data_IF_182718216659
#
_entry.id   IF_182718216659
#
_cell.length_a   1.000
_cell.length_b   1.000
_cell.length_c   1.000
_cell.angle_alpha   90.00
_cell.angle_beta   90.00
_cell.angle_gamma   90.00
#
_symmetry.space_group_name_H-M   'P 1'
#
loop_
_entity.id
_entity.type
_entity.pdbx_description
1 polymer ?
#
# COMPACT_ATOMS: atom_id res chain seq x y z
N UNK A 1 -21.52 1.86 -16.54
CA UNK A 1 -20.35 2.69 -16.24
C UNK A 1 -19.54 0.71 -15.16
N UNK A 2 -18.52 0.40 -15.52
CA UNK A 2 -17.30 -0.16 -14.70
C UNK A 2 -16.88 -0.29 -13.34
N UNK A 3 -16.77 -1.05 -12.12
CA UNK A 3 -16.12 -1.44 -10.93
C UNK A 3 -14.90 -0.78 -10.71
N UNK A 4 -14.49 -0.01 -10.09
CA UNK A 4 -13.33 0.64 -10.57
C UNK A 4 -12.42 0.31 -9.16
N UNK A 5 -10.92 0.35 -9.12
CA UNK A 5 -10.42 0.47 -7.75
C UNK A 5 -9.92 2.02 -7.89
N UNK A 6 -9.87 2.50 -6.72
CA UNK A 6 -8.37 3.44 -6.29
C UNK A 6 -7.72 2.48 -5.70
N UNK A 7 -6.53 2.72 -6.13
CA UNK A 7 -5.44 1.88 -5.41
C UNK A 7 -6.25 0.49 -4.76
N UNK A 8 -6.37 0.36 -3.69
CA UNK A 8 -7.29 -0.73 -3.31
C UNK A 8 -8.28 -0.43 -2.99
N UNK A 9 -9.24 0.47 -2.87
CA UNK A 9 -10.52 0.96 -2.73
C UNK A 9 -11.28 0.80 -4.23
N UNK A 10 -12.55 -0.10 -3.76
CA UNK A 10 -13.27 -0.85 -5.11
C UNK A 10 -14.81 0.47 -4.67
N UNK A 11 -14.39 0.85 -5.66
CA UNK A 11 -15.57 1.95 -6.42
C UNK A 11 -16.59 1.50 -7.22
N UNK A 12 -17.98 0.88 -6.50
CA UNK A 12 -18.29 0.24 -7.46
C UNK A 12 -18.87 1.41 -8.56
N UNK A 13 -19.77 0.54 -9.47
CA UNK A 13 -20.47 1.49 -10.57
C UNK A 13 -21.56 1.55 -10.17
N UNK A 14 -22.28 1.46 -9.01
CA UNK A 14 -23.87 1.76 -8.79
C UNK A 14 -23.59 2.99 -7.88
N UNK A 15 -22.19 3.16 -7.30
CA UNK A 15 -21.83 4.27 -6.41
C UNK A 15 -21.64 5.72 -7.36
N UNK A 16 -20.70 5.54 -8.54
CA UNK A 16 -20.38 6.59 -9.36
C UNK A 16 -21.62 7.19 -10.06
N UNK A 17 -21.58 8.45 -9.95
CA UNK A 17 -22.20 9.28 -10.46
C UNK A 17 -21.44 10.68 -10.93
N UNK A 18 -22.00 10.62 -12.37
CA UNK A 18 -20.96 11.56 -13.46
C UNK A 18 -19.50 11.71 -13.13
N UNK A 19 -18.79 10.39 -13.05
CA UNK A 19 -17.15 11.01 -13.65
C UNK A 19 -17.10 11.37 -15.04
N UNK A 20 -17.01 12.88 -15.06
CA UNK A 20 -16.49 13.78 -16.24
C UNK A 20 -14.92 14.35 -15.99
N UNK A 21 -14.31 13.64 -16.86
CA UNK A 21 -12.96 14.49 -17.72
C UNK A 21 -13.84 15.87 -17.81
N UNK A 22 -13.73 17.12 -17.10
CA UNK A 22 -14.07 18.20 -17.55
C UNK A 22 -13.50 18.87 -18.64
N UNK A 23 -13.09 18.17 -19.82
CA UNK A 23 -12.62 19.17 -20.87
C UNK A 23 -13.94 20.01 -21.55
N UNK A 24 -14.01 21.11 -20.62
CA UNK A 24 -15.19 21.74 -20.87
C UNK A 24 -13.87 23.10 -21.23
N UNK A 25 -13.43 23.02 -22.84
CA UNK A 25 -13.03 24.31 -23.18
C UNK A 25 -13.85 25.20 -23.01
N UNK A 26 -14.49 26.06 -22.42
CA UNK A 26 -15.55 27.67 -22.13
C UNK A 26 -15.28 28.31 -23.08
N UNK A 27 -15.22 28.13 -24.13
CA UNK A 27 -15.32 29.49 -25.38
C UNK A 27 -16.69 30.31 -25.01
N UNK A 28 -16.93 30.85 -23.80
CA UNK A 28 -18.23 31.14 -23.55
C UNK A 28 -18.02 32.88 -24.74
N UNK A 29 -17.94 32.78 -25.68
CA UNK A 29 -18.65 34.04 -26.66
C UNK A 29 -19.11 35.24 -26.12
N UNK A 30 -19.16 35.97 -25.35
CA UNK A 30 -19.85 37.42 -24.69
C UNK A 30 -19.43 38.09 -25.98
N UNK A 31 -20.01 38.22 -27.13
CA UNK A 31 -19.72 39.33 -28.06
C UNK A 31 -20.37 40.50 -27.26
N UNK A 32 -19.61 41.46 -26.60
CA UNK A 32 -19.25 42.67 -26.45
C UNK A 32 -19.25 43.98 -27.64
N UNK A 33 -20.27 44.68 -28.50
CA UNK A 33 -19.99 45.40 -29.47
C UNK A 33 -19.20 46.61 -29.04
N UNK A 34 -18.30 46.49 -29.44
CA UNK A 34 -17.63 47.52 -29.22
C UNK A 34 -16.03 48.38 -28.98
N UNK A 35 -15.39 46.97 -28.47
CA UNK A 35 -14.03 47.11 -28.36
C UNK A 35 -13.25 46.32 -28.61
N UNK A 36 -11.73 46.93 -29.25
CA UNK A 36 -10.63 46.17 -29.81
C UNK A 36 -9.61 45.43 -29.10
N UNK A 37 -9.74 44.93 -27.56
CA UNK A 37 -8.32 44.66 -26.89
C UNK A 37 -9.07 43.89 -25.55
N UNK A 38 -9.67 42.57 -25.81
CA UNK A 38 -10.47 42.01 -24.26
C UNK A 38 -9.11 41.54 -23.80
N UNK A 39 -8.13 41.68 -22.82
CA UNK A 39 -7.43 41.25 -22.06
C UNK A 39 -7.98 40.04 -20.79
N UNK A 40 -7.94 39.32 -21.67
CA UNK A 40 -8.13 37.18 -20.99
C UNK A 40 -7.39 37.07 -19.75
N UNK A 41 -8.41 37.27 -18.32
CA UNK A 41 -7.99 36.65 -17.31
C UNK A 41 -8.59 35.82 -16.82
N UNK A 42 -8.00 34.41 -17.49
CA UNK A 42 -8.15 33.05 -17.61
C UNK A 42 -8.10 33.31 -15.92
N UNK A 43 -9.36 32.84 -15.21
CA UNK A 43 -9.28 31.93 -13.71
C UNK A 43 -9.50 30.41 -14.17
N UNK A 44 -7.99 29.84 -14.45
CA UNK A 44 -7.89 28.72 -14.99
C UNK A 44 -8.38 27.70 -14.04
N UNK A 45 -9.72 26.70 -14.02
CA UNK A 45 -9.03 25.01 -14.00
C UNK A 45 -7.68 24.63 -14.05
N UNK A 46 -7.18 23.66 -13.59
CA UNK A 46 -5.81 23.32 -14.18
C UNK A 46 -6.43 21.97 -15.14
N UNK A 47 -5.23 22.35 -16.30
CA UNK A 47 -5.25 21.30 -17.16
C UNK A 47 -5.37 19.93 -16.63
N UNK A 48 -6.04 19.04 -16.68
CA UNK A 48 -5.77 17.13 -16.37
C UNK A 48 -6.41 17.06 -14.96
N UNK A 49 -7.42 17.68 -14.80
CA UNK A 49 -8.15 17.61 -13.35
C UNK A 49 -9.45 16.81 -13.36
N UNK A 50 -9.74 15.54 -12.75
CA UNK A 50 -10.46 14.56 -12.42
C UNK A 50 -11.32 14.75 -11.48
N UNK A 51 -12.71 14.85 -11.97
CA UNK A 51 -14.04 14.60 -10.42
C UNK A 51 -14.35 13.53 -10.18
N UNK A 52 -13.86 12.82 -9.40
CA UNK A 52 -14.71 11.38 -8.74
C UNK A 52 -15.76 11.71 -7.75
N UNK A 53 -17.12 11.52 -7.98
CA UNK A 53 -18.31 11.97 -7.19
C UNK A 53 -18.73 10.28 -7.61
N UNK A 54 -18.72 10.16 -6.05
CA UNK A 54 -19.75 8.22 -5.50
C UNK A 54 -20.36 8.23 -4.47
N UNK A 55 -21.23 7.84 -4.53
CA UNK A 55 -22.30 7.68 -2.88
C UNK A 55 -22.11 6.15 -2.45
N UNK A 56 -21.32 6.52 -1.30
CA UNK A 56 -21.19 4.86 -0.59
C UNK A 56 -22.55 4.43 0.22
N UNK A 57 -22.74 3.52 0.37
CA UNK A 57 -24.01 2.79 0.97
C UNK A 57 -23.47 1.61 1.74
N UNK A 58 -24.36 1.15 2.96
CA UNK A 58 -24.12 -0.31 3.40
C UNK A 58 -23.46 -0.33 4.23
N UNK A 59 -23.29 -1.72 4.88
CA UNK A 59 -22.56 -2.40 5.90
C UNK A 59 -21.09 -1.82 6.20
N UNK A 60 -20.70 -1.55 7.30
CA UNK A 60 -19.41 -1.19 6.82
C UNK A 60 -19.19 -0.05 6.38
N UNK A 61 -19.53 0.92 5.71
CA UNK A 61 -19.41 1.78 4.70
C UNK A 61 -18.22 2.75 5.39
N UNK A 62 -18.12 3.06 6.50
CA UNK A 62 -17.26 4.01 7.39
C UNK A 62 -15.89 3.37 6.64
N UNK A 63 -15.72 1.94 6.73
CA UNK A 63 -14.09 1.57 6.78
C UNK A 63 -13.55 2.18 5.21
N UNK A 64 -14.43 2.07 4.57
CA UNK A 64 -13.37 2.23 3.08
C UNK A 64 -13.63 3.47 3.20
N UNK A 65 -14.67 4.53 3.46
CA UNK A 65 -15.09 5.99 3.58
C UNK A 65 -13.71 6.57 4.11
N UNK A 66 -13.17 6.41 5.45
CA UNK A 66 -12.21 6.69 6.13
C UNK A 66 -10.99 6.09 5.52
N UNK A 67 -10.49 4.77 5.34
CA UNK A 67 -9.20 4.28 4.28
C UNK A 67 -9.41 5.14 2.87
N UNK A 68 -10.41 5.87 2.57
CA UNK A 68 -10.02 6.57 1.22
C UNK A 68 -10.04 8.38 1.35
N UNK A 69 -10.16 8.69 2.82
CA UNK A 69 -10.09 10.13 3.41
C UNK A 69 -8.16 10.18 3.78
N UNK A 70 -8.46 9.08 4.27
CA UNK A 70 -7.00 8.56 4.20
C UNK A 70 -5.80 8.59 3.37
N UNK A 71 -5.79 7.73 2.26
CA UNK A 71 -5.33 7.83 1.36
C UNK A 71 -4.86 9.31 0.37
N UNK A 72 -6.12 10.18 0.55
CA UNK A 72 -5.94 11.39 -0.25
C UNK A 72 -5.37 12.49 0.64
N UNK A 73 -5.00 11.95 1.79
CA UNK A 73 -3.98 12.67 2.66
C UNK A 73 -2.48 12.18 2.73
N UNK A 74 -2.36 10.91 2.53
CA UNK A 74 -1.09 10.24 2.73
C UNK A 74 -0.13 10.73 1.76
N UNK A 75 0.92 11.14 2.31
CA UNK A 75 2.30 11.72 2.02
C UNK A 75 2.93 10.78 1.24
N UNK A 76 2.99 9.54 1.41
CA UNK A 76 3.72 8.04 1.14
C UNK A 76 3.25 7.60 -0.78
N UNK A 77 2.05 8.47 -0.67
CA UNK A 77 1.92 7.92 -2.13
C UNK A 77 1.51 8.97 -3.44
N UNK A 78 2.51 9.30 -3.92
CA UNK A 78 2.77 10.46 -5.55
C UNK A 78 1.51 9.95 -6.05
N UNK A 79 1.09 8.78 -7.05
CA UNK A 79 0.23 8.61 -7.63
C UNK A 79 -0.17 7.05 -8.16
N UNK A 80 -1.42 6.79 -8.12
CA UNK A 80 -2.04 5.69 -7.51
C UNK A 80 -2.63 5.09 -8.94
N UNK A 81 -2.81 3.78 -8.91
CA UNK A 81 -3.44 3.31 -10.18
C UNK A 81 -5.22 3.71 -9.95
N UNK A 82 -5.98 4.45 -10.93
CA UNK A 82 -7.19 4.25 -11.00
C UNK A 82 -8.03 3.32 -12.50
N UNK A 83 -8.11 2.38 -11.88
CA UNK A 83 -8.36 1.24 -13.15
C UNK A 83 -9.86 0.84 -12.80
N UNK A 84 -10.45 0.00 -13.78
CA UNK A 84 -11.56 -1.23 -14.05
C UNK A 84 -11.31 -2.41 -12.95
N UNK A 85 -11.88 -3.07 -12.19
CA UNK A 85 -11.60 -4.06 -11.49
C UNK A 85 -11.66 -5.17 -12.39
N UNK A 86 -12.03 -5.43 -13.78
CA UNK A 86 -11.59 -6.46 -14.46
C UNK A 86 -11.13 -5.60 -15.90
N UNK A 87 -9.41 -6.67 -16.38
CA UNK A 87 -8.83 -5.62 -17.38
C UNK A 87 -9.97 -5.47 -18.85
N UNK A 88 -10.56 -7.02 -18.60
CA UNK A 88 -11.73 -6.93 -20.05
C UNK A 88 -12.54 -5.82 -19.91
N UNK A 89 -12.92 -5.15 -18.93
CA UNK A 89 -13.99 -3.78 -18.55
C UNK A 89 -13.32 -2.91 -18.69
N UNK A 90 -11.83 -2.08 -19.10
CA UNK A 90 -10.64 -1.23 -19.18
C UNK A 90 -11.48 -0.18 -19.78
N UNK A 91 -11.24 1.20 -19.40
CA UNK A 91 -11.89 2.81 -19.66
C UNK A 91 -10.44 3.53 -20.12
N UNK A 92 -11.14 4.30 -21.10
CA UNK A 92 -9.92 5.21 -21.48
C UNK A 92 -9.67 6.29 -20.17
N UNK A 93 -10.32 6.28 -19.07
CA UNK A 93 -9.98 6.83 -18.21
C UNK A 93 -9.00 5.96 -17.12
N UNK A 94 -8.46 5.12 -17.52
CA UNK A 94 -7.61 3.95 -16.66
C UNK A 94 -6.43 4.63 -17.12
N UNK A 95 -5.53 4.97 -15.43
CA UNK A 95 -4.38 5.80 -16.05
C UNK A 95 -3.94 5.65 -14.28
N UNK A 96 -2.36 6.08 -14.19
CA UNK A 96 -2.41 6.70 -12.78
C UNK A 96 -2.69 8.20 -12.52
N UNK A 97 -2.98 8.25 -11.07
CA UNK A 97 -3.24 9.47 -10.87
C UNK A 97 -2.59 10.23 -9.49
N UNK A 98 -2.46 11.72 -9.38
CA UNK A 98 -2.10 12.02 -8.27
C UNK A 98 -3.42 12.25 -7.84
N UNK A 99 -3.44 12.24 -6.08
CA UNK A 99 -4.46 12.81 -5.17
C UNK A 99 -4.48 14.30 -5.32
N UNK A 100 -5.36 14.76 -4.81
CA UNK A 100 -5.93 16.33 -4.95
C UNK A 100 -6.36 16.35 -3.71
N UNK A 101 -7.83 16.89 -3.66
CA UNK A 101 -8.14 17.01 -2.24
C UNK A 101 -9.47 16.03 -2.61
N UNK A 102 -10.31 15.71 -1.01
CA UNK A 102 -11.55 14.68 -1.14
C UNK A 102 -12.58 15.50 0.32
N UNK A 103 -13.92 15.56 -0.28
CA UNK A 103 -15.01 16.40 0.53
C UNK A 103 -16.01 14.74 0.79
N UNK A 104 -16.12 14.59 2.23
CA UNK A 104 -16.93 13.04 2.25
C UNK A 104 -18.17 14.34 3.38
N UNK A 105 -19.55 13.63 2.66
CA UNK A 105 -20.84 14.35 3.23
C UNK A 105 -21.12 13.24 3.74
N UNK A 106 -21.93 13.22 4.54
CA UNK A 106 -22.77 12.16 5.25
C UNK A 106 -24.76 12.30 4.71
N UNK A 107 -24.76 11.25 3.93
CA UNK A 107 -26.15 11.22 3.64
C UNK A 107 -26.92 11.85 4.24
N UNK A 108 -27.39 11.41 5.21
CA UNK A 108 -28.07 11.93 6.00
C UNK A 108 -27.75 12.01 7.60
N UNK A 109 -28.32 13.46 7.92
CA UNK A 109 -27.40 14.22 9.42
C UNK A 109 -27.16 12.88 10.87
N UNK A 110 -28.35 12.34 10.52
CA UNK A 110 -28.81 11.42 11.97
C UNK A 110 -28.20 9.85 11.94
N UNK A 111 -27.59 9.34 10.25
CA UNK A 111 -27.62 8.16 10.16
C UNK A 111 -26.31 8.01 9.26
N UNK A 112 -25.25 7.53 9.57
CA UNK A 112 -23.60 6.86 9.00
C UNK A 112 -24.50 5.78 7.72
N UNK A 113 -25.53 5.65 7.36
CA UNK A 113 -25.79 4.59 6.37
C UNK A 113 -25.72 4.45 4.97
N UNK A 114 -25.11 6.10 4.98
CA UNK A 114 -23.99 6.33 3.35
C UNK A 114 -23.32 7.53 3.64
N UNK A 115 -22.57 7.90 2.85
CA UNK A 115 -21.55 9.36 2.16
C UNK A 115 -21.58 9.21 0.79
N UNK A 116 -21.57 10.69 0.86
CA UNK A 116 -21.47 11.01 -0.81
C UNK A 116 -19.80 11.68 -0.45
N UNK A 117 -19.29 11.30 -1.56
CA UNK A 117 -17.36 11.78 -1.53
C UNK A 117 -17.26 12.78 -2.89
N UNK A 118 -16.99 13.71 -2.86
CA UNK A 118 -16.71 14.30 -4.17
C UNK A 118 -15.18 14.71 -4.18
N UNK A 119 -13.88 14.37 -4.78
CA UNK A 119 -12.54 14.37 -4.91
C UNK A 119 -12.14 14.36 -6.06
N UNK A 120 -10.68 15.57 -6.24
CA UNK A 120 -10.29 15.90 -7.16
C UNK A 120 -8.72 14.91 -7.35
N UNK A 121 -8.69 14.83 -8.54
CA UNK A 121 -7.38 14.06 -8.99
C UNK A 121 -6.73 14.61 -10.10
N UNK A 122 -5.64 14.17 -10.75
CA UNK A 122 -5.11 14.84 -11.64
C UNK A 122 -4.27 13.52 -12.43
N UNK A 123 -5.13 13.68 -13.33
CA UNK A 123 -4.24 12.67 -14.32
C UNK A 123 -2.86 12.57 -15.11
N UNK A 124 -1.89 11.85 -14.38
CA UNK A 124 -0.42 11.69 -14.78
C UNK A 124 -0.11 11.12 -15.73
N UNK A 125 -0.72 10.20 -16.07
CA UNK A 125 -0.39 9.06 -17.30
C UNK A 125 -0.98 7.76 -17.24
N UNK A 126 0.15 7.21 -17.50
CA UNK A 126 -1.05 5.37 -18.01
C UNK A 126 0.18 4.51 -17.95
N UNK A 127 -0.06 3.35 -18.48
CA UNK A 127 1.45 1.79 -18.91
C UNK A 127 2.01 2.42 -19.67
N UNK A 128 1.40 3.12 -20.47
CA UNK A 128 1.74 3.17 -21.86
C UNK A 128 2.49 4.70 -22.21
N UNK A 129 2.30 5.78 -21.35
CA UNK A 129 3.11 6.84 -21.39
C UNK A 129 4.17 7.00 -20.14
N UNK A 130 3.89 6.02 -19.04
CA UNK A 130 4.78 5.88 -18.30
C UNK A 130 5.51 4.63 -17.51
N UNK A 131 6.52 3.99 -16.52
CA UNK A 131 6.53 3.30 -15.87
C UNK A 131 6.54 3.56 -14.45
N UNK A 132 6.35 2.43 -14.13
CA UNK A 132 6.90 2.21 -12.33
C UNK A 132 8.02 2.20 -12.64
N UNK A 133 8.71 2.95 -11.26
CA UNK A 133 10.04 2.74 -11.00
C UNK A 133 10.23 2.75 -9.21
N UNK A 134 11.19 2.32 -9.27
CA UNK A 134 11.70 2.08 -7.51
C UNK A 134 13.12 2.52 -7.80
N UNK A 135 13.34 4.13 -6.98
CA UNK A 135 14.47 4.63 -7.20
C UNK A 135 15.39 3.94 -6.03
N UNK A 136 16.49 3.93 -5.95
CA UNK A 136 17.24 3.16 -4.83
C UNK A 136 18.85 4.52 -4.58
N UNK A 137 19.04 4.35 -3.33
CA UNK A 137 20.49 4.76 -3.00
C UNK A 137 21.40 3.93 -2.22
N UNK A 138 21.44 3.10 -2.64
CA UNK A 138 22.33 1.86 -1.77
C UNK A 138 23.21 2.69 -0.52
N UNK A 139 22.86 2.27 0.39
CA UNK A 139 23.50 3.22 1.84
C UNK A 139 23.77 1.82 2.71
N UNK A 140 25.30 2.08 3.42
CA UNK A 140 25.61 1.14 4.50
C UNK A 140 24.71 1.83 5.69
N UNK A 141 24.59 0.72 6.76
CA UNK A 141 23.29 1.12 7.96
C UNK A 141 23.95 -0.10 9.17
N UNK A 142 24.20 0.80 9.81
CA UNK A 142 23.99 -0.55 11.01
C UNK A 142 23.05 -1.55 11.74
N UNK A 143 23.55 -2.42 11.55
CA UNK A 143 22.47 -3.15 12.40
C UNK A 143 23.61 -4.36 12.96
N UNK A 144 22.79 -5.19 13.82
CA UNK A 144 23.40 -5.92 15.02
C UNK A 144 23.42 -7.20 14.57
N UNK A 145 22.56 -7.74 13.25
CA UNK A 145 22.34 -8.31 12.14
C UNK A 145 23.67 -9.01 11.19
N UNK A 146 24.56 -9.10 11.37
CA UNK A 146 25.70 -8.93 10.14
C UNK A 146 25.29 -10.00 9.12
N UNK A 147 25.75 -9.92 8.43
CA UNK A 147 25.82 -10.92 7.32
C UNK A 147 25.84 -10.61 5.64
N UNK A 148 25.54 -9.83 5.12
CA UNK A 148 25.14 -9.69 3.79
C UNK A 148 25.19 -8.09 3.32
N UNK A 149 26.03 -7.67 2.60
CA UNK A 149 26.40 -6.60 2.09
C UNK A 149 24.78 -6.14 0.89
N UNK A 150 24.29 -7.19 0.32
CA UNK A 150 23.22 -6.30 -0.53
C UNK A 150 22.79 -5.79 -0.58
N UNK A 151 21.86 -4.64 -1.34
CA UNK A 151 20.82 -3.49 -1.07
C UNK A 151 19.54 -4.14 -1.96
N UNK A 152 19.18 -5.15 -1.02
CA UNK A 152 17.86 -6.19 -1.96
C UNK A 152 16.40 -5.34 -1.85
N UNK A 153 15.35 -5.81 -2.57
CA UNK A 153 14.36 -5.04 -2.85
C UNK A 153 13.37 -5.74 -3.55
N UNK A 154 11.89 -5.92 -3.24
CA UNK A 154 11.55 -6.95 -4.22
C UNK A 154 10.04 -6.24 -4.99
N UNK A 155 10.31 -6.30 -6.00
CA UNK A 155 8.89 -6.53 -6.91
C UNK A 155 7.73 -7.68 -7.14
N UNK A 156 6.89 -7.47 -7.82
CA UNK A 156 5.83 -8.77 -8.32
C UNK A 156 6.47 -9.61 -9.30
N UNK A 157 6.58 -10.94 -9.65
CA UNK A 157 6.88 -11.64 -10.56
C UNK A 157 5.90 -11.63 -11.84
N UNK A 158 4.61 -10.76 -11.55
CA UNK A 158 3.54 -10.80 -12.89
C UNK A 158 4.22 -9.52 -13.10
N UNK A 159 5.09 -8.61 -12.83
CA UNK A 159 5.40 -7.54 -13.28
C UNK A 159 6.91 -7.86 -14.27
N UNK A 160 6.36 -6.88 -15.47
CA UNK A 160 7.04 -7.18 -17.17
C UNK A 160 7.95 -6.09 -17.40
N UNK A 161 8.93 -5.89 -18.24
CA UNK A 161 9.82 -5.21 -19.01
C UNK A 161 10.70 -4.34 -17.89
N UNK A 162 11.58 -5.47 -17.21
CA UNK A 162 12.01 -5.15 -15.67
C UNK A 162 13.53 -4.62 -16.31
N UNK A 163 13.84 -3.06 -16.75
CA UNK A 163 14.96 -2.55 -16.35
C UNK A 163 15.81 -1.69 -15.65
N UNK A 164 16.70 -1.97 -15.45
CA UNK A 164 18.10 -0.82 -14.40
C UNK A 164 18.08 0.57 -15.87
N UNK A 165 17.59 1.37 -15.13
CA UNK A 165 17.90 2.94 -15.58
C UNK A 165 18.76 3.87 -14.66
N UNK A 166 19.84 4.13 -15.33
CA UNK A 166 21.03 4.66 -14.36
C UNK A 166 20.61 6.17 -14.96
N UNK A 167 19.98 7.22 -14.11
CA UNK A 167 19.84 8.21 -14.74
C UNK A 167 21.01 9.77 -15.37
N UNK A 168 21.83 9.67 -14.33
CA UNK A 168 23.20 10.61 -14.92
C UNK A 168 23.39 9.79 -16.21
N UNK A 169 23.75 8.61 -16.76
CA UNK A 169 24.92 8.39 -17.74
C UNK A 169 23.42 7.70 -19.04
N UNK A 170 22.25 7.85 -18.30
CA UNK A 170 21.31 7.38 -19.39
C UNK A 170 20.74 6.49 -20.16
N UNK A 171 21.51 5.24 -18.97
CA UNK A 171 22.07 3.58 -19.54
C UNK A 171 20.67 2.75 -19.11
N UNK A 172 20.34 2.00 -20.20
CA UNK A 172 19.54 1.22 -20.09
C UNK A 172 20.23 -0.16 -20.30
N UNK A 173 19.97 -0.88 -18.82
CA UNK A 173 20.27 -2.80 -18.89
C UNK A 173 19.02 -3.24 -18.77
N UNK A 174 19.03 -4.65 -19.02
CA UNK A 174 17.86 -5.76 -18.74
C UNK A 174 17.99 -5.82 -16.90
N UNK A 175 17.04 -5.90 -16.49
CA UNK A 175 17.48 -6.30 -15.17
C UNK A 175 17.10 -7.89 -14.97
N UNK A 176 18.04 -8.45 -14.05
CA UNK A 176 18.21 -10.18 -13.69
C UNK A 176 17.50 -10.29 -12.57
N UNK A 177 16.50 -10.66 -11.69
CA UNK A 177 16.34 -11.20 -10.31
C UNK A 177 17.21 -12.08 -9.87
N UNK A 178 17.80 -11.48 -8.54
CA UNK A 178 18.87 -12.40 -8.20
C UNK A 178 18.33 -13.86 -7.42
N UNK A 179 17.14 -13.51 -6.42
CA UNK A 179 15.77 -14.66 -6.57
C UNK A 179 14.63 -14.51 -6.52
N UNK A 180 13.56 -15.61 -6.20
CA UNK A 180 12.32 -15.05 -5.72
C UNK A 180 11.96 -15.56 -4.61
N UNK A 181 10.69 -14.94 -3.93
CA UNK A 181 10.20 -15.09 -2.87
C UNK A 181 9.14 -15.43 -2.52
N UNK A 182 8.27 -15.97 -1.90
CA UNK A 182 6.86 -16.61 -1.82
C UNK A 182 6.30 -15.71 -1.05
N UNK A 183 5.24 -14.87 -0.84
CA UNK A 183 4.61 -14.06 -0.21
C UNK A 183 2.66 -13.93 -0.12
N UNK A 184 1.86 -13.47 0.24
CA UNK A 184 0.18 -13.97 0.63
C UNK A 184 -0.57 -13.76 -1.17
N UNK A 185 0.11 -12.76 -1.52
CA UNK A 185 -0.58 -12.27 -2.68
C UNK A 185 -0.37 -13.09 -4.21
N UNK A 186 1.35 -13.76 -3.93
CA UNK A 186 1.57 -14.17 -5.04
C UNK A 186 3.35 -14.45 -4.58
N UNK A 187 4.15 -14.52 -5.56
CA UNK A 187 5.73 -14.85 -5.62
C UNK A 187 6.16 -13.09 -6.23
N UNK A 188 7.32 -12.54 -5.69
CA UNK A 188 8.27 -11.58 -5.76
C UNK A 188 9.20 -12.11 -6.50
N UNK A 189 10.19 -11.48 -6.81
CA UNK A 189 11.27 -11.16 -7.54
C UNK A 189 12.16 -9.93 -7.03
N UNK A 190 13.61 -10.40 -6.46
CA UNK A 190 14.40 -9.84 -5.64
C UNK A 190 15.25 -9.24 -6.55
N UNK A 191 15.83 -8.03 -6.25
CA UNK A 191 16.57 -7.58 -6.94
C UNK A 191 17.80 -6.86 -6.23
N UNK A 192 19.24 -6.58 -6.68
CA UNK A 192 19.82 -6.12 -5.97
C UNK A 192 20.43 -5.25 -6.14
N UNK A 193 20.23 -3.78 -5.92
CA UNK A 193 20.56 -2.50 -6.57
C UNK A 193 22.14 -2.47 -6.26
N UNK A 194 22.95 -3.13 -5.65
CA UNK A 194 24.15 -3.27 -5.89
C UNK A 194 24.96 -3.86 -7.23
N UNK A 195 24.03 -4.85 -7.63
CA UNK A 195 24.33 -5.72 -8.69
C UNK A 195 24.05 -4.78 -10.19
N UNK A 196 23.16 -3.42 -9.86
CA UNK A 196 23.00 -2.92 -11.11
C UNK A 196 23.74 -1.93 -11.63
N UNK A 197 23.65 -1.16 -12.93
CA UNK A 197 24.35 -0.29 -13.64
C UNK A 197 24.35 1.48 -12.44
N UNK A 198 25.42 1.88 -11.96
CA UNK A 198 25.45 3.04 -11.55
C UNK A 198 25.66 3.25 -10.07
N UNK A 199 25.95 4.45 -9.04
CA UNK A 199 25.80 4.26 -8.22
C UNK A 199 24.21 4.62 -7.18
N UNK A 200 23.28 5.13 -8.27
CA UNK A 200 21.90 5.07 -8.06
C UNK A 200 20.77 4.65 -8.55
N UNK A 201 20.97 3.25 -9.20
CA UNK A 201 20.17 2.55 -10.21
C UNK A 201 18.78 3.04 -9.67
N UNK A 202 18.18 2.91 -10.89
CA UNK A 202 16.00 3.57 -11.20
C UNK A 202 15.92 1.99 -11.48
N UNK A 203 14.97 0.62 -10.79
CA UNK A 203 14.36 -0.30 -10.99
C UNK A 203 13.17 0.46 -12.01
N UNK A 204 13.04 0.28 -13.44
CA UNK A 204 11.65 0.05 -14.46
C UNK A 204 11.42 -1.05 -14.26
N UNK A 205 9.72 -1.01 -14.31
CA UNK A 205 8.60 -2.09 -14.65
C UNK A 205 7.32 -1.66 -15.07
N UNK A 206 6.51 -2.89 -15.69
CA UNK A 206 5.35 -2.65 -15.86
C UNK A 206 4.35 -3.69 -15.51
N UNK A 207 3.60 -2.94 -14.68
CA UNK A 207 2.99 -3.98 -13.29
C UNK A 207 0.87 -4.14 -13.81
N UNK A 208 0.47 -4.19 -14.04
CA UNK A 208 -1.28 -4.82 -14.15
C UNK A 208 -1.71 -3.44 -13.09
N UNK A 209 -2.62 -2.58 -12.93
CA UNK A 209 -3.05 -1.94 -12.46
C UNK A 209 -3.99 -2.64 -10.99
N UNK A 210 -4.78 -3.40 -11.54
CA UNK A 210 -5.38 -4.53 -10.45
C UNK A 210 -4.77 -5.48 -9.65
N UNK A 211 -3.23 -5.20 -9.61
CA UNK A 211 -2.42 -6.18 -8.97
C UNK A 211 -1.25 -5.38 -8.35
N UNK A 212 -1.19 -3.90 -8.51
CA UNK A 212 0.05 -3.22 -7.96
C UNK A 212 -0.39 -3.23 -6.69
N UNK A 213 -1.55 -2.62 -5.47
CA UNK A 213 -1.85 -2.53 -3.99
C UNK A 213 -1.89 -4.11 -3.73
N UNK A 214 -1.79 -5.07 -4.27
CA UNK A 214 -2.18 -6.41 -3.62
C UNK A 214 -0.37 -6.93 -3.00
N UNK A 215 0.24 -6.40 -3.65
CA UNK A 215 1.47 -6.72 -3.61
C UNK A 215 2.75 -5.64 -2.43
N UNK A 216 1.43 -4.56 -2.08
CA UNK A 216 2.38 -3.46 -1.62
C UNK A 216 2.28 -4.07 -0.18
N UNK A 217 3.15 -2.89 0.46
CA UNK A 217 3.26 -3.14 2.12
C UNK A 217 2.20 -2.33 2.70
N UNK A 218 1.42 -2.61 3.72
CA UNK A 218 -0.05 -2.45 4.55
C UNK A 218 0.30 -1.98 5.95
N UNK A 219 -0.56 -1.20 6.04
CA UNK A 219 -1.28 -1.25 7.77
C UNK A 219 -2.78 -1.46 7.50
N UNK A 220 -3.03 -1.89 8.58
CA UNK A 220 -4.37 -1.96 9.01
C UNK A 220 -4.48 -1.59 10.85
N UNK A 221 -5.85 -1.27 11.04
CA UNK A 221 -6.33 -1.14 11.91
C UNK A 221 -7.22 -2.32 12.65
N UNK A 222 -7.28 -2.89 13.64
CA UNK A 222 -7.62 -4.19 13.72
C UNK A 222 -9.29 -3.84 14.28
N UNK A 223 -9.26 -2.43 14.91
CA UNK A 223 -10.96 -2.48 15.56
C UNK A 223 -10.78 -3.11 17.05
N UNK A 224 -9.99 -3.68 17.39
CA UNK A 224 -10.09 -4.82 18.25
C UNK A 224 -11.38 -6.14 17.84
N UNK A 225 -11.55 -6.12 16.71
CA UNK A 225 -12.03 -6.96 15.68
C UNK A 225 -11.54 -7.89 15.04
N UNK A 226 -11.92 -9.54 14.81
CA UNK A 226 -11.60 -10.74 13.40
C UNK A 226 -11.31 -9.67 12.23
N UNK A 227 -10.67 -10.13 11.07
CA UNK A 227 -10.38 -9.56 10.28
C UNK A 227 -11.26 -9.74 9.30
N UNK A 228 -12.36 -11.02 9.10
CA UNK A 228 -13.21 -11.01 8.35
C UNK A 228 -14.74 -11.09 9.34
N UNK A 229 -15.83 -10.44 8.92
CA UNK A 229 -16.99 -10.41 9.12
C UNK A 229 -17.57 -11.68 8.24
N UNK A 230 -18.12 -12.70 8.86
CA UNK A 230 -19.00 -13.49 7.99
C UNK A 230 -20.21 -13.40 8.12
N UNK A 231 -20.87 -13.12 7.16
CA UNK A 231 -22.91 -13.12 6.95
C UNK A 231 -23.11 -13.92 6.28
N UNK A 232 -23.85 -14.54 6.83
CA UNK A 232 -25.19 -15.65 5.57
C UNK A 232 -25.54 -14.61 5.27
N UNK A 233 -25.77 -15.10 3.46
CA UNK A 233 -26.25 -14.04 3.06
C UNK A 233 -27.34 -14.82 3.08
N UNK A 234 -29.07 -13.83 3.14
CA UNK A 234 -30.25 -14.32 3.02
C UNK A 234 -30.34 -14.76 2.06
N UNK A 235 -30.32 -16.60 2.34
CA UNK A 235 -31.12 -17.30 0.75
C UNK A 235 -32.04 -17.18 0.33
N UNK A 236 -32.73 -17.49 -0.68
CA UNK A 236 -33.61 -17.39 -1.74
C UNK A 236 -35.02 -17.75 -1.17
N UNK A 237 -34.55 -17.73 0.29
CA UNK A 237 -36.12 -18.19 0.72
C UNK A 237 -36.24 -20.03 0.59
N UNK A 238 -35.79 -20.57 -0.32
CA UNK A 238 -35.67 -21.58 -0.58
C UNK A 238 -35.31 -22.89 0.50
N UNK A 239 -36.01 -22.70 2.14
CA UNK A 239 -34.86 -24.14 2.70
C UNK A 239 -36.03 -25.16 2.05
N UNK A 240 -34.97 -25.55 0.90
CA UNK A 240 -34.88 -27.06 0.65
C UNK A 240 -34.50 -28.40 1.93
N UNK A 241 -35.06 -28.70 2.51
CA UNK A 241 -34.94 -29.35 3.72
C UNK A 241 -33.66 -30.41 3.32
N UNK A 242 -32.52 -30.72 3.85
CA UNK A 242 -31.56 -30.92 3.35
C UNK A 242 -31.21 -32.46 2.69
N UNK A 243 -31.82 -32.56 1.76
CA UNK A 243 -31.76 -33.54 0.69
C UNK A 243 -30.65 -33.45 0.40
N UNK A 244 -29.69 -35.23 0.62
CA UNK A 244 -28.71 -35.20 -0.14
C UNK A 244 -28.78 -35.75 -1.29
N UNK A 245 -28.46 -35.75 -2.17
CA UNK A 245 -29.05 -36.59 -4.01
C UNK A 245 -27.59 -36.46 -4.12
N UNK A 246 -27.40 -38.02 -4.16
CA UNK A 246 -25.74 -38.29 -4.44
C UNK A 246 -24.94 -37.57 -3.20
N UNK A 247 -23.67 -37.82 -3.67
CA UNK A 247 -23.05 -37.08 -2.75
C UNK A 247 -22.82 -35.57 -2.36
N UNK A 248 -23.51 -35.12 -3.16
CA UNK A 248 -23.50 -33.82 -2.88
C UNK A 248 -24.94 -33.07 -2.08
N UNK A 249 -24.11 -31.73 -1.30
CA UNK A 249 -25.08 -31.30 -0.06
C UNK A 249 -25.75 -29.79 -0.77
N UNK A 250 -27.11 -29.75 -1.35
CA UNK A 250 -27.42 -28.96 -1.89
C UNK A 250 -27.89 -27.85 -0.68
N UNK A 251 -27.74 -26.56 -0.42
CA UNK A 251 -28.28 -25.56 0.24
C UNK A 251 -27.11 -24.76 1.32
N UNK A 252 -25.56 -25.55 1.08
CA UNK A 252 -24.99 -24.52 1.80
C UNK A 252 -25.57 -22.53 0.95
N UNK A 253 -25.62 -22.12 2.35
CA UNK A 253 -26.29 -20.57 2.23
C UNK A 253 -24.97 -19.60 1.56
N UNK A 254 -25.16 -18.78 0.77
CA UNK A 254 -23.63 -18.20 0.40
C UNK A 254 -23.33 -17.43 1.63
N UNK A 255 -21.73 -17.78 2.09
CA UNK A 255 -21.37 -16.55 2.78
C UNK A 255 -20.54 -15.79 2.09
N UNK A 256 -20.85 -14.33 2.52
CA UNK A 256 -20.40 -13.28 2.04
C UNK A 256 -19.22 -13.05 3.61
N UNK A 257 -17.85 -12.28 2.91
CA UNK A 257 -16.54 -12.39 4.33
C UNK A 257 -16.37 -10.92 4.05
N UNK A 258 -16.70 -9.95 4.56
CA UNK A 258 -16.30 -8.85 4.07
C UNK A 258 -15.31 -8.39 5.53
N UNK A 259 -13.90 -7.69 4.72
CA UNK A 259 -13.01 -7.27 5.63
C UNK A 259 -13.26 -5.89 6.77
N UNK A 260 -13.27 -6.48 7.99
CA UNK A 260 -13.86 -5.30 8.84
C UNK A 260 -12.60 -4.42 9.58
N UNK A 261 -10.98 -4.43 9.18
CA UNK A 261 -10.14 -3.88 9.11
C UNK A 261 -9.74 -2.83 8.38
N UNK A 262 -9.79 -1.74 8.55
CA UNK A 262 -9.43 -0.26 8.05
C UNK A 262 -8.00 -0.35 7.59
N UNK A 263 -7.61 -0.02 6.22
CA UNK A 263 -6.30 -0.05 5.75
C UNK A 263 -6.18 1.92 6.46
N UNK A 264 -4.62 1.53 6.51
CA UNK A 264 -4.52 2.95 7.20
C UNK A 264 -3.27 3.25 6.01
N UNK A 265 -3.11 4.59 6.20
CA UNK A 265 -1.95 5.30 5.13
C UNK A 265 -1.49 6.60 5.35
N UNK A 266 -1.62 6.90 6.44
CA UNK A 266 -1.26 7.47 7.43
C UNK A 266 -0.24 7.46 8.26
N UNK A 267 0.89 7.75 8.92
CA UNK A 267 1.67 7.47 9.98
C UNK A 267 0.92 8.41 11.19
N UNK A 268 0.09 9.72 11.12
CA UNK A 268 -0.39 9.79 12.08
C UNK A 268 -1.81 9.89 12.54
N UNK A 269 -2.33 8.41 12.28
CA UNK A 269 -3.70 7.95 12.35
C UNK A 269 -3.96 7.38 13.74
N UNK A 270 -4.77 7.82 14.21
CA UNK A 270 -5.07 7.41 15.35
C UNK A 270 -5.75 5.95 15.37
N UNK A 271 -4.88 4.79 16.28
CA UNK A 271 -5.37 3.39 16.11
C UNK A 271 -6.22 3.55 17.75
N UNK A 272 -7.94 2.73 16.89
CA UNK A 272 -8.59 2.58 17.54
C UNK A 272 -8.30 0.78 18.23
N UNK A 273 -8.18 -0.14 17.70
CA UNK A 273 -7.47 -1.01 17.75
C UNK A 273 -5.70 -1.55 17.74
N UNK A 274 -5.43 -2.86 17.69
CA UNK A 274 -3.93 -2.24 17.30
C UNK A 274 -3.27 -2.48 15.88
N UNK A 275 -2.42 -1.32 15.64
CA UNK A 275 -1.88 -1.21 14.30
C UNK A 275 -1.46 -2.95 13.38
N UNK A 276 -1.81 -3.20 12.77
CA UNK A 276 -1.34 -4.37 11.78
C UNK A 276 -0.26 -4.20 10.73
N UNK A 277 1.15 -4.43 10.92
CA UNK A 277 1.96 -4.08 9.78
C UNK A 277 2.59 -5.34 8.53
N UNK A 278 1.83 -5.23 7.56
CA UNK A 278 2.29 -6.16 6.66
C UNK A 278 3.02 -6.14 5.02
N UNK A 279 4.25 -7.09 4.98
CA UNK A 279 4.75 -6.91 3.72
C UNK A 279 4.21 -7.87 2.63
N UNK A 280 2.89 -8.80 3.05
CA UNK A 280 2.98 -10.13 2.61
C UNK A 280 3.50 -11.12 2.76
N UNK A 281 5.12 -11.35 3.39
CA UNK A 281 5.82 -11.86 3.71
C UNK A 281 5.72 -12.32 5.44
N UNK A 282 5.77 -11.03 6.10
CA UNK A 282 5.78 -11.14 7.27
C UNK A 282 4.26 -10.06 7.75
N UNK A 283 3.75 -10.62 9.33
CA UNK A 283 2.76 -9.40 9.42
C UNK A 283 3.75 -9.60 11.36
N UNK A 284 3.04 -7.91 11.43
CA UNK A 284 3.73 -7.87 12.70
C UNK A 284 2.33 -7.06 13.71
N UNK A 285 1.96 -7.34 14.45
CA UNK A 285 0.94 -6.85 15.51
C UNK A 285 1.64 -6.61 16.95
N UNK A 286 1.90 -5.90 17.19
CA UNK A 286 2.33 -4.55 17.99
C UNK A 286 1.24 -4.70 19.05
N UNK A 287 1.43 -5.32 20.59
CA UNK A 287 0.00 -4.71 21.46
C UNK A 287 0.84 -3.69 22.58
N UNK A 288 1.58 -2.91 22.54
CA UNK A 288 1.98 -2.03 23.69
C UNK A 288 1.36 -2.19 24.94
N UNK A 289 -0.61 -2.36 24.95
CA UNK A 289 -0.69 -2.31 26.30
C UNK A 289 -0.29 -3.25 27.44
N UNK A 290 0.39 -4.38 26.65
CA UNK A 290 0.50 -5.95 27.21
C UNK A 290 2.45 -6.29 26.97
N UNK A 291 2.58 -4.55 26.30
CA UNK A 291 4.11 -4.78 25.93
C UNK A 291 4.56 -6.37 24.96
N UNK A 292 3.73 -6.52 24.18
CA UNK A 292 3.97 -8.08 23.41
C UNK A 292 4.09 -6.92 21.47
N UNK A 293 4.88 -8.37 21.41
CA UNK A 293 5.17 -7.83 20.23
C UNK A 293 4.78 -9.18 19.05
N UNK A 294 3.98 -9.70 18.55
CA UNK A 294 3.42 -11.00 18.09
C UNK A 294 4.30 -10.45 16.28
N UNK A 295 4.51 -11.53 16.06
CA UNK A 295 4.94 -11.93 14.18
C UNK A 295 4.80 -13.16 13.83
N UNK A 296 4.26 -13.24 12.82
CA UNK A 296 3.92 -14.08 11.79
C UNK A 296 4.10 -14.29 10.29
N UNK A 297 4.52 -15.60 9.98
CA UNK A 297 5.43 -15.74 8.66
C UNK A 297 4.19 -16.17 7.79
N UNK A 298 4.25 -15.61 6.47
CA UNK A 298 3.09 -16.29 5.98
C UNK A 298 3.76 -17.89 5.10
N UNK A 299 2.73 -18.57 5.47
CA UNK A 299 3.07 -20.40 4.93
C UNK A 299 2.28 -20.40 3.68
N UNK A 300 2.97 -20.24 2.67
CA UNK A 300 2.16 -20.50 1.70
C UNK A 300 1.81 -21.77 0.89
N UNK A 301 2.63 -23.20 1.84
CA UNK A 301 2.06 -23.83 1.46
C UNK A 301 0.63 -24.29 2.05
N UNK A 302 -0.28 -23.39 3.36
CA UNK A 302 -1.27 -23.93 4.25
C UNK A 302 -1.88 -22.65 4.05
N UNK A 303 -1.50 -21.46 2.85
CA UNK A 303 -2.08 -20.00 3.03
C UNK A 303 -2.53 -19.71 3.93
N UNK A 304 -1.61 -19.40 5.01
CA UNK A 304 -1.74 -18.72 6.31
C UNK A 304 -0.74 -18.21 6.92
N UNK A 305 -1.10 -17.36 7.97
CA UNK A 305 0.08 -16.58 8.62
C UNK A 305 0.27 -17.61 9.51
N UNK A 306 1.45 -18.04 10.33
CA UNK A 306 1.99 -19.43 11.54
C UNK A 306 2.44 -18.35 12.20
N UNK A 307 2.33 -18.14 13.56
CA UNK A 307 3.21 -17.64 14.74
C UNK A 307 4.25 -18.08 14.75
N UNK A 308 5.20 -16.79 14.72
CA UNK A 308 6.57 -17.12 15.16
C UNK A 308 7.21 -16.82 16.33
N UNK A 309 7.67 -17.50 16.95
CA UNK A 309 8.51 -17.12 18.07
C UNK A 309 9.70 -16.38 18.34
N UNK A 310 9.20 -15.18 18.92
CA UNK A 310 10.75 -14.32 19.08
C UNK A 310 11.42 -15.23 20.15
N UNK A 311 12.73 -14.67 20.22
CA UNK A 311 13.91 -15.05 21.27
C UNK A 311 13.28 -14.67 22.73
N UNK A 312 13.51 -15.52 23.25
CA UNK A 312 13.44 -15.40 25.02
C UNK A 312 14.61 -14.17 25.08
N UNK A 313 14.11 -13.38 26.49
CA UNK A 313 14.68 -11.62 26.15
C UNK A 313 14.24 -11.16 27.44
N UNK A 314 14.54 -10.42 28.24
CA UNK A 314 13.55 -9.88 29.32
C UNK A 314 13.24 -8.32 28.67
N UNK A 315 13.60 -8.04 27.51
CA UNK A 315 12.86 -6.61 26.75
C UNK A 315 11.59 -7.17 26.69
N UNK A 316 11.20 -6.21 26.57
CA UNK A 316 9.30 -6.08 25.92
C UNK A 316 8.97 -4.64 24.92
N UNK A 317 8.17 -4.92 24.50
CA UNK A 317 7.73 -4.10 23.47
C UNK A 317 7.22 -2.52 24.39
N UNK A 318 7.54 -1.73 24.22
CA UNK A 318 7.18 -0.24 25.05
C UNK A 318 6.24 0.76 24.22
N UNK A 319 6.94 0.54 23.31
CA UNK A 319 5.94 1.79 22.18
C UNK A 319 6.42 1.53 20.28
N UNK A 320 5.57 1.82 19.63
CA UNK A 320 5.53 1.55 18.31
C UNK A 320 4.83 2.54 17.13
N UNK A 321 6.28 2.81 16.38
CA UNK A 321 5.66 4.46 16.03
C UNK A 321 6.09 4.55 14.83
N UNK A 322 4.76 4.65 13.43
CA UNK A 322 4.66 4.60 12.08
C UNK A 322 5.41 5.77 11.92
N UNK A 323 6.75 5.64 11.13
CA UNK A 323 7.52 6.87 10.73
C UNK A 323 7.43 7.08 9.33
N UNK A 324 6.86 5.87 8.13
CA UNK A 324 6.69 6.38 6.76
C UNK A 324 5.97 4.84 6.33
N UNK A 325 4.88 4.98 5.88
CA UNK A 325 4.11 4.31 5.17
C UNK A 325 3.66 4.37 3.33
N UNK A 326 4.80 3.55 3.13
CA UNK A 326 4.31 3.50 1.53
C UNK A 326 4.34 2.41 0.91
N UNK A 327 4.59 2.25 -0.36
CA UNK A 327 3.64 0.91 -1.77
C UNK A 327 4.85 0.00 -0.81
N UNK A 328 6.52 0.54 -1.17
CA UNK A 328 7.37 -0.60 -1.36
C UNK A 328 7.81 -0.73 0.39
N UNK A 329 7.75 -0.24 0.94
CA UNK A 329 8.35 0.09 2.42
C UNK A 329 7.67 1.20 2.91
N UNK A 330 7.69 -0.09 4.88
CA UNK A 330 7.02 0.67 5.92
C UNK A 330 8.36 0.89 6.99
N UNK A 331 8.28 2.02 7.33
CA UNK A 331 9.38 2.27 8.84
C UNK A 331 8.99 2.77 9.97
N UNK A 332 9.28 1.92 11.00
CA UNK A 332 8.54 2.38 12.33
C UNK A 332 9.49 2.40 13.13
N UNK A 333 9.84 2.77 14.03
CA UNK A 333 10.36 3.27 15.33
C UNK A 333 9.65 2.08 16.35
N UNK A 334 10.56 1.56 16.98
CA UNK A 334 9.77 0.60 17.84
C UNK A 334 10.95 0.63 19.25
N UNK A 335 10.30 1.19 20.19
CA UNK A 335 11.05 1.38 21.34
C UNK A 335 10.95 -0.07 22.51
N UNK A 336 11.75 -0.64 23.19
CA UNK A 336 12.08 -1.93 24.05
C UNK A 336 11.87 -1.31 25.48
N UNK A 337 11.61 -1.69 26.89
CA UNK A 337 11.71 -1.39 28.12
C UNK A 337 12.82 -2.90 28.35
N UNK A 338 13.60 -2.95 29.22
CA UNK A 338 13.99 -3.49 30.01
C UNK A 338 13.50 -3.81 30.75
N UNK A 339 13.18 -4.86 31.52
CA UNK A 339 12.34 -5.74 32.74
C UNK A 339 13.09 -5.65 34.01
N UNK A 340 14.38 -5.42 33.59
CA UNK A 340 15.16 -5.65 34.89
C UNK A 340 15.74 -4.46 35.04
N UNK A 341 16.44 -3.21 34.15
CA UNK A 341 17.06 -2.13 34.32
C UNK A 341 16.63 -0.65 34.55
N UNK A 342 14.97 -1.60 33.89
CA UNK A 342 14.25 -0.05 33.55
C UNK A 342 14.94 0.84 32.14
N UNK A 343 15.60 0.12 31.60
CA UNK A 343 16.39 1.05 30.59
C UNK A 343 14.97 0.69 29.13
N UNK A 344 15.52 1.70 28.09
CA UNK A 344 15.10 1.75 26.86
C UNK A 344 15.49 1.51 25.80
N UNK A 345 15.47 1.07 25.01
CA UNK A 345 16.20 1.34 23.58
C UNK A 345 15.17 1.11 22.53
N UNK A 346 15.13 2.23 21.48
CA UNK A 346 14.68 1.90 20.78
C UNK A 346 15.34 1.52 19.17
N UNK A 347 14.26 0.94 17.82
CA UNK A 347 15.22 0.19 16.87
C UNK A 347 14.50 0.98 16.01
N UNK A 348 15.06 1.40 14.79
CA UNK A 348 14.14 1.77 13.30
C UNK A 348 14.08 0.49 12.60
N UNK A 349 12.57 -0.36 13.05
CA UNK A 349 12.48 -1.50 11.88
C UNK A 349 11.84 -1.03 10.24
N UNK A 350 12.54 -1.50 9.39
CA UNK A 350 12.29 -1.41 8.00
C UNK A 350 11.41 -3.03 7.48
N UNK A 351 10.20 -2.62 7.33
CA UNK A 351 9.16 -3.93 6.59
C UNK A 351 9.72 -3.49 5.21
N UNK A 352 9.49 -4.58 4.22
CA UNK A 352 10.31 -4.49 2.36
C UNK A 352 9.11 -5.31 2.22
N UNK A 353 8.68 -4.41 0.95
CA UNK A 353 7.51 -5.57 0.05
C UNK A 353 7.57 -7.21 0.38
N UNK A 354 6.91 -8.03 0.08
CA UNK A 354 7.58 -9.19 0.25
C UNK A 354 8.34 -10.26 1.04
N UNK A 355 8.96 -9.31 1.69
CA UNK A 355 9.97 -10.12 2.35
C UNK A 355 9.47 -10.39 3.85
N UNK A 356 10.00 -11.50 4.14
CA UNK A 356 9.46 -12.60 5.90
C UNK A 356 10.57 -12.39 6.93
N UNK A 357 10.97 -11.16 6.87
CA UNK A 357 11.93 -10.50 7.55
C UNK A 357 11.78 -9.04 7.34
N UNK A 358 11.89 -8.71 8.68
CA UNK A 358 12.07 -7.08 8.58
C UNK A 358 13.79 -6.73 8.99
N UNK A 359 13.99 -5.48 8.98
CA UNK A 359 15.08 -4.90 9.10
C UNK A 359 15.14 -4.20 10.06
N UNK A 360 15.73 -4.58 11.29
CA UNK A 360 15.98 -3.25 12.57
C UNK A 360 17.61 -3.19 12.29
N UNK A 361 17.46 -1.38 12.30
CA UNK A 361 18.41 -0.61 12.75
C UNK A 361 18.76 0.53 14.11
N UNK A 362 20.14 0.72 13.96
CA UNK A 362 20.41 1.84 14.82
C UNK A 362 19.69 3.27 14.29
N UNK A 363 18.90 4.19 14.92
CA UNK A 363 18.58 5.07 14.37
C UNK A 363 19.96 6.18 14.25
N UNK A 364 20.10 6.73 13.06
CA UNK A 364 21.34 7.55 12.44
C UNK A 364 22.41 8.27 13.33
N UNK A 365 21.48 8.98 14.28
CA UNK A 365 21.64 9.66 15.18
C UNK A 365 21.86 9.32 16.26
N UNK A 366 21.94 7.96 16.81
CA UNK A 366 22.28 7.57 17.90
C UNK A 366 23.83 6.64 17.78
N UNK A 367 24.37 6.62 19.00
CA UNK A 367 26.05 5.62 18.61
C UNK A 367 25.99 5.06 19.70
N UNK A 368 24.83 4.10 20.11
CA UNK A 368 25.06 2.97 21.00
C UNK A 368 24.46 1.13 20.17
N UNK A 369 25.51 0.66 21.06
CA UNK A 369 25.51 -0.69 20.87
C UNK A 369 24.27 -1.55 21.06
N UNK A 370 23.48 -2.49 20.35
CA UNK A 370 22.30 -3.15 20.52
C UNK A 370 22.56 -4.35 21.58
N UNK A 371 22.12 -4.21 23.13
CA UNK A 371 22.31 -5.42 24.07
C UNK A 371 21.92 -6.62 23.43
N UNK A 372 22.85 -7.39 23.72
CA UNK A 372 22.69 -8.79 23.22
C UNK A 372 21.41 -9.66 23.51
N UNK A 373 21.01 -9.25 24.30
CA UNK A 373 19.18 -10.18 24.65
C UNK A 373 18.50 -9.14 23.65
N UNK A 374 18.43 -8.02 23.49
CA UNK A 374 17.28 -7.37 22.85
C UNK A 374 17.16 -7.56 20.75
N UNK A 375 18.88 -8.01 20.87
CA UNK A 375 19.10 -8.62 19.20
C UNK A 375 18.88 -9.90 19.38
N UNK A 376 18.73 -10.73 20.60
CA UNK A 376 18.33 -12.23 20.32
C UNK A 376 17.10 -11.90 20.32
N UNK A 377 15.86 -11.15 20.95
CA UNK A 377 14.89 -11.05 20.70
C UNK A 377 14.27 -10.85 19.32
N UNK A 378 14.76 -9.65 18.49
CA UNK A 378 14.22 -9.64 17.56
C UNK A 378 14.45 -10.67 16.71
N UNK A 379 15.67 -11.11 16.60
CA UNK A 379 16.62 -12.21 15.76
C UNK A 379 15.81 -12.84 14.88
N UNK A 380 14.64 -13.99 15.35
CA UNK A 380 13.99 -14.80 14.43
C UNK A 380 13.03 -13.73 13.41
N UNK A 381 13.26 -12.97 13.57
CA UNK A 381 12.05 -12.22 12.31
C UNK A 381 12.86 -10.87 11.94
N UNK A 382 14.71 -10.92 11.87
CA UNK A 382 15.33 -9.82 11.78
C UNK A 382 16.20 -10.08 10.34
N UNK A 383 16.05 -9.09 9.45
CA UNK A 383 16.88 -9.63 8.40
C UNK A 383 18.54 -9.47 8.61
N UNK A 384 19.16 -9.94 8.04
CA UNK A 384 21.12 -9.93 8.02
C UNK A 384 21.15 -8.61 6.83
N UNK A 385 21.28 -7.66 6.82
CA UNK A 385 21.99 -7.21 6.17
C UNK A 385 22.50 -5.89 6.62
N UNK A 386 23.38 -5.35 6.14
CA UNK A 386 24.25 -4.47 6.21
C UNK A 386 24.40 -3.11 5.38
N UNK A 387 22.81 -3.21 4.74
CA UNK A 387 23.08 -2.40 3.08
C UNK A 387 21.50 -2.19 3.09
N UNK A 388 21.32 -0.84 3.07
CA UNK A 388 19.96 -0.74 2.59
C UNK A 388 20.22 0.07 0.74
N UNK A 389 19.37 -0.47 0.35
CA UNK A 389 18.82 0.12 -0.96
C UNK A 389 17.97 1.70 -1.14
N UNK A 390 17.68 2.17 0.30
CA UNK A 390 16.67 3.07 0.01
C UNK A 390 15.96 3.18 -0.83
N UNK A 391 15.44 1.91 -0.82
CA UNK A 391 13.97 2.22 -2.15
C UNK A 391 12.55 2.83 -2.16
N UNK A 392 12.25 3.50 -3.03
CA UNK A 392 10.87 4.69 -3.00
C UNK A 392 10.37 4.37 -4.39
N UNK A 393 9.14 3.83 -4.52
CA UNK A 393 8.20 3.68 -6.11
C UNK A 393 7.64 5.04 -6.24
N UNK A 394 7.83 5.46 -7.23
CA UNK A 394 7.61 6.70 -8.04
C UNK A 394 7.12 6.01 -9.57
N UNK A 395 6.36 7.11 -9.88
CA UNK A 395 6.37 7.51 -11.60
C UNK A 395 7.48 7.89 -12.59
N UNK A 396 7.76 7.21 -13.58
CA UNK A 396 8.59 7.91 -14.74
C UNK A 396 8.45 7.57 -16.01
N UNK A 397 7.95 9.43 -16.72
CA UNK A 397 7.92 9.39 -18.27
C UNK A 397 8.59 8.59 -18.94
N UNK A 398 8.02 7.39 -20.02
CA UNK A 398 8.79 6.83 -21.20
C UNK A 398 9.76 8.02 -21.18
N UNK A 399 9.00 9.29 -22.24
CA UNK A 399 9.96 10.18 -23.01
C UNK A 399 11.50 10.44 -22.34
N UNK A 400 11.50 10.55 -20.81
CA UNK A 400 12.13 10.86 -19.98
C UNK A 400 13.35 9.67 -20.20
N UNK A 401 13.14 8.26 -20.50
CA UNK A 401 14.28 7.44 -20.59
C UNK A 401 14.42 6.65 -21.73
N UNK A 402 13.77 6.86 -23.02
CA UNK A 402 13.45 6.57 -24.50
C UNK A 402 14.51 7.63 -25.21
N UNK A 403 15.78 8.09 -24.90
CA UNK A 403 17.05 9.34 -25.27
C UNK A 403 17.64 8.37 -26.21
#
# INVERSE_FOLDING_TARGET
MTNKYLYSVAIPSQTQRDTSADRRRNLMTQGVMGQDSGQVASVSTQPGEYSLNAIFSGVLVELPVAALEELFNASGFESVPFAATNPENATKEDGYYGLGSINIEPLASQTNDGFRINASMTKEGTRTSHWRAIKTTPTGVRSPYGGNQGAEFAIPEIATKTRWYDEPTGTLETATPKRQIKAENGTMEVFDAKQAPGEAPTLLYDVPYHHEFKYDCRVWDDFDRPKELVEEAPGDGSKVGSATVGTATVGAGKTVKMPQWQRVFRTDHEFYGKPVVESGGLRIIPDETNGIMRAYRWDYADKRYTLMQLGASPWRLFDFDLTEIGPATLKADVTFQDTSGNEFQTLKMVLQRGFQRARFLVPKNDDYDIPSELAQRVAPIARYQTTSAQESQTLMARREVSR
#
